data_IF_317156708929
#
_entry.id   IF_317156708929
#
_cell.length_a   1.000
_cell.length_b   1.000
_cell.length_c   1.000
_cell.angle_alpha   90.00
_cell.angle_beta   90.00
_cell.angle_gamma   90.00
#
_symmetry.space_group_name_H-M   'P 1'
#
loop_
_entity.id
_entity.type
_entity.pdbx_description
1 polymer ?
#
# COMPACT_ATOMS: atom_id res chain seq x y z
N UNK A 1 39.24 -58.90 39.28
CA UNK A 1 39.43 -56.71 39.04
C UNK A 1 39.76 -56.50 37.67
N UNK A 2 39.59 -55.08 37.11
CA UNK A 2 40.22 -54.72 36.11
C UNK A 2 40.44 -55.44 35.05
N UNK A 3 39.42 -55.05 34.30
CA UNK A 3 39.25 -55.14 32.77
C UNK A 3 39.60 -53.99 31.87
N UNK A 4 41.32 -53.37 31.73
CA UNK A 4 41.24 -51.93 31.04
C UNK A 4 40.64 -52.34 29.87
N UNK A 5 39.92 -51.55 29.35
CA UNK A 5 39.82 -51.34 27.69
C UNK A 5 40.13 -50.46 27.12
N UNK A 6 41.86 -50.79 26.49
CA UNK A 6 42.27 -50.61 25.83
C UNK A 6 41.22 -49.83 24.14
N UNK A 7 41.20 -48.48 24.16
CA UNK A 7 40.37 -47.45 23.30
C UNK A 7 41.86 -47.32 22.37
N UNK A 8 41.82 -48.49 21.39
CA UNK A 8 42.68 -48.24 20.11
C UNK A 8 42.45 -46.37 19.53
N UNK A 9 43.54 -46.02 19.06
CA UNK A 9 43.24 -44.46 18.53
C UNK A 9 43.00 -44.86 16.93
N UNK A 10 41.51 -44.49 16.61
CA UNK A 10 41.12 -44.63 15.37
C UNK A 10 42.62 -44.40 14.43
N UNK A 11 42.79 -44.39 13.13
CA UNK A 11 44.30 -44.42 12.70
C UNK A 11 43.58 -43.23 11.74
N UNK A 12 44.48 -42.13 11.78
CA UNK A 12 43.87 -40.77 11.09
C UNK A 12 44.10 -40.68 9.12
N UNK A 13 44.05 -41.85 8.91
CA UNK A 13 44.33 -42.12 7.18
C UNK A 13 44.06 -41.40 6.32
N UNK A 14 44.97 -40.79 5.76
CA UNK A 14 44.36 -39.51 4.99
C UNK A 14 43.72 -40.43 3.44
N UNK A 15 43.03 -41.56 3.57
CA UNK A 15 42.15 -41.89 2.72
C UNK A 15 40.54 -41.78 3.30
N UNK A 16 40.34 -41.62 4.36
CA UNK A 16 39.67 -41.44 4.99
C UNK A 16 38.79 -39.91 4.62
N UNK A 17 40.15 -39.06 5.11
CA UNK A 17 40.07 -37.60 5.13
C UNK A 17 39.62 -37.14 3.68
N UNK A 18 40.22 -38.06 2.61
CA UNK A 18 39.41 -37.93 1.46
C UNK A 18 38.34 -38.24 1.00
N UNK A 19 38.02 -39.65 1.15
CA UNK A 19 36.67 -39.74 1.38
C UNK A 19 35.71 -38.88 1.93
N UNK A 20 35.70 -38.46 3.12
CA UNK A 20 34.73 -37.58 4.14
C UNK A 20 34.94 -36.24 3.02
N UNK A 21 35.75 -35.92 2.45
CA UNK A 21 36.22 -34.20 1.57
C UNK A 21 35.62 -34.45 0.61
N UNK A 22 35.38 -35.38 -0.39
CA UNK A 22 34.99 -35.82 -1.47
C UNK A 22 33.19 -35.90 -1.30
N UNK A 23 32.87 -36.84 -0.43
CA UNK A 23 31.30 -36.76 0.27
C UNK A 23 30.93 -35.41 0.65
N UNK A 24 31.76 -34.88 1.22
CA UNK A 24 31.00 -33.16 1.47
C UNK A 24 31.35 -32.09 0.04
N UNK A 25 32.02 -32.51 -0.49
CA UNK A 25 32.03 -32.05 -2.22
C UNK A 25 30.81 -32.47 -2.88
N UNK A 26 30.18 -33.80 -2.82
CA UNK A 26 28.85 -33.77 -3.66
C UNK A 26 27.82 -33.98 -3.04
N UNK A 27 27.83 -33.32 -1.42
CA UNK A 27 26.97 -33.03 -1.17
C UNK A 27 26.53 -31.82 -1.23
N UNK A 28 27.41 -30.85 -1.05
CA UNK A 28 27.49 -29.31 -1.54
C UNK A 28 27.28 -29.28 -3.15
N UNK A 29 27.41 -29.52 -3.66
CA UNK A 29 27.73 -29.88 -5.13
C UNK A 29 26.32 -30.29 -5.42
N UNK A 30 25.02 -31.11 -4.86
CA UNK A 30 23.89 -31.52 -4.54
C UNK A 30 22.84 -30.40 -4.30
N UNK A 31 23.53 -29.81 -2.90
CA UNK A 31 22.54 -28.78 -2.32
C UNK A 31 22.81 -27.20 -3.57
N UNK A 32 24.12 -26.95 -3.94
CA UNK A 32 23.69 -26.14 -5.33
C UNK A 32 23.10 -26.26 -5.93
N UNK A 33 23.30 -27.32 -6.68
CA UNK A 33 22.12 -27.81 -7.81
C UNK A 33 20.65 -27.85 -7.25
N UNK A 34 20.25 -28.13 -6.69
CA UNK A 34 19.09 -27.69 -5.68
C UNK A 34 18.43 -26.30 -5.42
N UNK A 35 19.24 -25.45 -5.13
CA UNK A 35 19.23 -24.09 -4.73
C UNK A 35 19.03 -23.28 -6.17
N UNK A 36 20.10 -23.93 -7.82
CA UNK A 36 19.93 -23.12 -8.77
C UNK A 36 18.88 -23.77 -8.87
N UNK A 37 18.15 -24.85 -9.10
CA UNK A 37 16.59 -25.18 -9.14
C UNK A 37 15.49 -24.74 -9.15
N UNK A 38 15.83 -24.15 -7.91
CA UNK A 38 14.55 -23.97 -6.91
C UNK A 38 14.71 -22.35 -6.96
N UNK A 39 15.82 -21.72 -7.49
CA UNK A 39 15.95 -20.04 -7.88
C UNK A 39 15.02 -19.78 -8.98
N UNK A 40 15.40 -20.66 -10.13
CA UNK A 40 14.55 -20.47 -11.48
C UNK A 40 13.58 -21.39 -10.81
N UNK A 41 12.79 -21.69 -10.26
CA UNK A 41 11.04 -22.80 -10.10
C UNK A 41 10.94 -21.20 -9.38
N UNK A 42 11.49 -20.46 -8.53
CA UNK A 42 10.79 -19.34 -8.05
C UNK A 42 11.07 -17.95 -8.96
N UNK A 43 11.65 -17.61 -10.00
CA UNK A 43 11.44 -17.16 -10.77
C UNK A 43 10.40 -17.37 -12.02
N UNK A 44 10.16 -18.43 -12.35
CA UNK A 44 9.30 -18.73 -13.44
C UNK A 44 7.43 -18.27 -12.72
N UNK A 45 7.82 -19.27 -11.43
CA UNK A 45 6.68 -18.68 -10.84
C UNK A 45 6.10 -17.05 -10.93
N UNK A 46 7.04 -16.52 -10.27
CA UNK A 46 7.34 -15.00 -10.31
C UNK A 46 6.59 -14.56 -11.79
N UNK A 47 7.04 -14.72 -12.56
CA UNK A 47 6.96 -14.20 -13.92
C UNK A 47 5.22 -14.85 -14.73
N UNK A 48 5.10 -16.13 -13.83
CA UNK A 48 3.74 -16.66 -13.84
C UNK A 48 2.57 -15.51 -13.15
N UNK A 49 2.86 -15.47 -12.16
CA UNK A 49 2.16 -14.80 -11.41
C UNK A 49 1.86 -13.23 -12.25
N UNK A 50 2.97 -12.78 -12.28
CA UNK A 50 2.83 -11.18 -13.28
C UNK A 50 2.02 -11.56 -14.51
N UNK A 51 2.30 -12.26 -15.31
CA UNK A 51 1.54 -13.15 -16.47
C UNK A 51 -0.16 -12.94 -16.15
N UNK A 52 -0.54 -13.63 -14.81
CA UNK A 52 -1.92 -13.50 -14.65
C UNK A 52 -2.62 -12.54 -14.47
N UNK A 53 -1.74 -11.89 -13.97
CA UNK A 53 -2.68 -9.98 -13.49
C UNK A 53 -2.54 -9.33 -14.75
N UNK A 54 -1.77 -9.10 -15.90
CA UNK A 54 -1.28 -9.14 -17.04
C UNK A 54 -2.46 -9.45 -18.06
N UNK A 55 -2.95 -10.62 -17.87
CA UNK A 55 -3.67 -10.99 -18.21
C UNK A 55 -5.75 -10.29 -18.15
N UNK A 56 -5.69 -9.84 -17.18
CA UNK A 56 -6.37 -9.48 -16.78
C UNK A 56 -6.90 -7.59 -16.99
N UNK A 57 -5.27 -7.18 -17.60
CA UNK A 57 -5.20 -5.75 -18.23
C UNK A 57 -4.68 -5.21 -16.83
N UNK A 58 -4.38 -5.63 -15.71
CA UNK A 58 -3.50 -5.22 -14.41
C UNK A 58 -1.98 -4.50 -14.74
N UNK A 59 -2.06 -3.12 -14.60
CA UNK A 59 -0.47 -2.59 -14.74
C UNK A 59 0.51 -2.70 -13.55
N UNK A 60 1.78 -2.76 -13.70
CA UNK A 60 2.82 -3.87 -12.92
C UNK A 60 4.08 -2.47 -13.39
N UNK A 61 4.54 -1.73 -12.60
CA UNK A 61 5.33 -1.31 -12.26
C UNK A 61 6.69 -1.45 -11.53
N UNK A 62 7.45 -1.11 -12.17
CA UNK A 62 9.16 -1.39 -11.50
C UNK A 62 9.92 0.00 -11.12
N UNK A 63 10.21 0.00 -9.94
CA UNK A 63 10.88 1.32 -9.53
C UNK A 63 12.49 1.03 -9.81
N UNK A 64 13.49 1.93 -10.33
CA UNK A 64 14.85 1.42 -10.43
C UNK A 64 15.44 2.47 -10.06
N UNK A 65 16.10 2.55 -9.24
CA UNK A 65 17.01 3.96 -9.02
C UNK A 65 18.88 4.25 -9.25
N UNK A 66 19.34 4.65 -9.86
CA UNK A 66 20.70 4.55 -10.42
C UNK A 66 21.63 5.27 -9.37
N UNK A 67 22.65 4.36 -9.95
CA UNK A 67 23.67 5.15 -9.11
C UNK A 67 23.94 6.88 -8.38
N UNK A 68 23.35 7.75 -8.93
CA UNK A 68 23.02 9.09 -8.78
C UNK A 68 21.81 9.55 -7.71
N UNK A 69 20.96 8.72 -7.80
CA UNK A 69 19.59 8.56 -6.95
C UNK A 69 18.24 9.12 -7.47
N UNK A 70 18.71 8.96 -8.84
CA UNK A 70 17.62 8.74 -9.39
C UNK A 70 16.32 8.04 -10.13
N UNK A 71 15.27 8.08 -9.93
CA UNK A 71 13.86 7.05 -9.90
C UNK A 71 13.69 6.99 -11.25
N UNK A 72 13.99 5.64 -12.03
CA UNK A 72 12.92 5.67 -13.16
C UNK A 72 11.94 4.90 -12.94
N UNK A 73 11.04 4.73 -13.52
CA UNK A 73 9.66 4.05 -13.70
C UNK A 73 9.70 3.32 -15.31
N UNK A 74 9.29 1.66 -15.01
CA UNK A 74 8.93 0.84 -16.00
C UNK A 74 7.95 0.23 -15.98
N UNK A 75 7.22 0.04 -16.93
CA UNK A 75 6.02 -1.20 -17.00
C UNK A 75 6.95 -2.64 -17.12
N UNK A 76 6.15 -3.44 -16.12
CA UNK A 76 7.33 -5.02 -16.34
C UNK A 76 7.40 -5.65 -17.71
N UNK A 77 8.58 -5.96 -17.93
CA UNK A 77 8.59 -6.27 -19.20
C UNK A 77 9.05 -5.63 -20.44
N UNK A 78 8.74 -4.27 -19.74
CA UNK A 78 9.43 -3.33 -21.25
C UNK A 78 10.84 -2.46 -21.11
N UNK A 79 11.79 -2.83 -19.29
CA UNK A 79 13.18 -2.20 -19.53
C UNK A 79 14.13 -2.98 -20.42
N UNK A 80 14.69 -1.79 -21.16
CA UNK A 80 15.82 -1.73 -21.98
C UNK A 80 17.12 -2.16 -21.14
N UNK A 81 17.31 -4.11 -21.34
CA UNK A 81 18.95 -4.60 -20.90
C UNK A 81 19.27 -5.77 -22.16
N UNK A 82 20.71 -6.34 -21.64
CA UNK A 82 20.99 -7.26 -22.55
C UNK A 82 19.74 -8.25 -21.79
N UNK A 83 19.35 -8.92 -22.49
CA UNK A 83 18.71 -10.64 -22.62
C UNK A 83 18.81 -11.25 -21.85
N UNK A 84 18.24 -11.48 -20.40
CA UNK A 84 18.25 -12.50 -19.67
C UNK A 84 18.99 -13.30 -19.56
N UNK A 85 19.67 -13.12 -18.02
CA UNK A 85 20.47 -13.63 -17.05
C UNK A 85 21.66 -14.79 -17.94
N UNK A 86 22.76 -14.61 -16.80
CA UNK A 86 23.25 -14.52 -15.66
C UNK A 86 24.49 -13.69 -14.89
N UNK A 87 24.89 -13.35 -14.09
CA UNK A 87 24.92 -14.29 -12.61
C UNK A 87 24.87 -13.54 -11.22
N UNK A 88 24.64 -13.62 -10.37
CA UNK A 88 23.55 -15.15 -9.90
C UNK A 88 22.42 -14.35 -9.40
N UNK A 89 21.25 -14.19 -10.41
CA UNK A 89 20.28 -13.65 -10.10
C UNK A 89 19.80 -12.01 -9.17
N UNK A 90 20.54 -11.68 -9.27
CA UNK A 90 20.70 -9.88 -9.46
C UNK A 90 19.21 -9.35 -9.00
N UNK A 91 18.77 -9.26 -8.14
CA UNK A 91 17.70 -8.39 -7.24
C UNK A 91 16.28 -8.17 -8.41
N UNK A 92 16.18 -8.31 -9.35
CA UNK A 92 15.17 -7.44 -10.89
C UNK A 92 14.34 -8.30 -10.48
N UNK A 93 13.85 -9.96 -10.29
CA UNK A 93 13.29 -10.55 -10.45
C UNK A 93 11.68 -10.35 -9.79
N UNK A 94 11.79 -9.67 -8.93
CA UNK A 94 10.95 -9.72 -7.62
C UNK A 94 10.91 -8.33 -7.50
N UNK A 95 10.74 -7.48 -8.36
CA UNK A 95 10.61 -5.94 -8.31
C UNK A 95 9.27 -5.10 -8.72
N UNK A 96 8.56 -5.86 -8.32
CA UNK A 96 6.85 -5.37 -9.25
C UNK A 96 6.84 -4.34 -7.39
N UNK A 97 7.13 -3.32 -7.37
CA UNK A 97 6.74 -2.50 -6.50
C UNK A 97 5.58 -1.17 -6.01
N UNK A 98 4.91 -1.65 -7.38
CA UNK A 98 3.60 -0.83 -8.09
C UNK A 98 2.61 -1.81 -8.61
N UNK A 99 1.29 -1.88 -8.50
CA UNK A 99 0.59 -2.50 -9.47
C UNK A 99 -0.89 -1.57 -9.12
N UNK A 100 -1.29 -1.02 -10.11
CA UNK A 100 -3.00 -1.24 -11.14
C UNK A 100 -3.68 -1.99 -11.11
N UNK A 101 -4.89 -2.33 -10.86
CA UNK A 101 -5.80 -3.54 -11.47
C UNK A 101 -6.94 -2.70 -10.88
N UNK A 102 -7.62 -3.37 -12.12
CA UNK A 102 -9.19 -2.83 -12.29
C UNK A 102 -9.80 -3.64 -12.50
N UNK A 103 -11.15 -4.10 -12.15
CA UNK A 103 -11.72 -5.34 -12.33
C UNK A 103 -12.65 -5.16 -13.69
N UNK A 104 -12.45 -6.29 -14.59
CA UNK A 104 -12.79 -6.43 -15.51
C UNK A 104 -14.09 -6.97 -15.97
N UNK A 105 -15.31 -6.40 -16.98
CA UNK A 105 -16.58 -6.74 -16.61
C UNK A 105 -16.58 -8.37 -16.82
N UNK A 106 -15.45 -9.31 -18.06
CA UNK A 106 -15.07 -10.59 -17.73
C UNK A 106 -14.98 -11.10 -17.22
N UNK A 107 -14.28 -10.41 -15.84
CA UNK A 107 -13.55 -11.28 -15.26
C UNK A 107 -14.53 -12.48 -14.10
N UNK A 108 -14.65 -13.88 -14.21
CA UNK A 108 -15.54 -14.44 -13.28
C UNK A 108 -14.62 -14.37 -11.46
N UNK A 109 -15.46 -14.64 -10.83
CA UNK A 109 -15.09 -14.62 -8.89
C UNK A 109 -14.29 -15.83 -8.59
N UNK A 110 -13.90 -16.54 -9.38
CA UNK A 110 -13.22 -17.45 -9.27
C UNK A 110 -11.77 -17.09 -9.56
N UNK A 111 -12.08 -16.42 -11.03
CA UNK A 111 -10.39 -16.18 -11.08
C UNK A 111 -9.87 -14.91 -10.21
N UNK A 112 -10.89 -13.80 -9.98
CA UNK A 112 -10.54 -12.77 -8.72
C UNK A 112 -9.85 -13.60 -7.66
N UNK A 113 -10.67 -14.08 -7.29
CA UNK A 113 -9.92 -15.00 -5.94
C UNK A 113 -8.63 -15.90 -5.80
N UNK A 114 -8.44 -16.68 -7.22
CA UNK A 114 -7.60 -16.81 -7.58
C UNK A 114 -6.20 -15.87 -7.79
N UNK A 115 -6.44 -14.89 -8.33
CA UNK A 115 -5.85 -13.30 -8.07
C UNK A 115 -5.24 -12.66 -6.86
N UNK A 116 -6.45 -12.77 -5.93
CA UNK A 116 -6.05 -12.16 -4.89
C UNK A 116 -5.19 -12.83 -3.61
N UNK A 117 -5.41 -14.21 -4.24
CA UNK A 117 -4.25 -15.24 -3.35
C UNK A 117 -3.15 -15.12 -3.71
N UNK A 118 -2.70 -14.45 -5.11
CA UNK A 118 -1.14 -14.35 -5.40
C UNK A 118 -0.51 -12.79 -5.07
N UNK A 119 -1.48 -12.34 -4.36
CA UNK A 119 -0.94 -10.87 -3.97
C UNK A 119 0.35 -10.81 -3.22
N UNK A 120 -0.11 -11.68 -1.94
CA UNK A 120 0.97 -12.11 -0.63
C UNK A 120 2.22 -12.61 -1.46
N UNK A 121 2.65 -12.63 -2.86
CA UNK A 121 3.84 -13.28 -3.46
C UNK A 121 4.64 -12.19 -3.96
N UNK A 122 4.02 -11.09 -3.64
CA UNK A 122 4.63 -9.77 -4.27
C UNK A 122 5.33 -9.51 -3.26
N UNK A 123 6.75 -9.39 -2.90
CA UNK A 123 7.03 -9.14 -1.48
C UNK A 123 8.03 -7.95 -1.57
N UNK A 124 8.04 -6.96 -2.36
CA UNK A 124 7.87 -5.94 -2.91
C UNK A 124 7.16 -4.99 -3.01
N UNK A 125 6.07 -5.44 -3.07
CA UNK A 125 4.64 -4.34 -3.70
C UNK A 125 4.58 -3.36 -2.66
N UNK A 126 4.68 -2.08 -2.45
CA UNK A 126 4.77 -1.25 -1.84
C UNK A 126 3.59 -0.24 -1.87
N UNK A 127 2.64 -0.27 -2.98
CA UNK A 127 1.91 0.37 -4.00
C UNK A 127 1.11 -0.36 -4.33
N UNK A 128 -0.81 -0.63 -3.75
CA UNK A 128 -1.53 -1.22 -4.95
C UNK A 128 -2.67 -0.33 -5.23
N UNK A 129 -3.12 -0.71 -5.99
CA UNK A 129 -4.91 -0.02 -6.87
C UNK A 129 -5.62 -1.23 -7.03
N UNK A 130 -6.83 -0.98 -6.78
CA UNK A 130 -7.62 -2.13 -7.08
C UNK A 130 -9.23 -0.59 -7.01
N UNK A 131 -9.50 -1.57 -8.30
CA UNK A 131 -10.46 -0.51 -8.63
C UNK A 131 -12.33 -1.38 -9.04
N UNK A 132 -13.45 -1.31 -8.46
CA UNK A 132 -14.47 -2.23 -8.97
C UNK A 132 -14.66 -3.64 -8.09
N UNK A 133 -13.88 -3.50 -7.32
CA UNK A 133 -13.96 -4.88 -6.97
C UNK A 133 -15.16 -4.94 -5.49
N UNK A 134 -15.83 -6.42 -5.66
CA UNK A 134 -16.40 -6.94 -3.74
C UNK A 134 -15.01 -7.10 -2.79
N UNK A 135 -14.54 -6.34 -2.37
CA UNK A 135 -13.59 -6.91 -0.60
C UNK A 135 -14.75 -7.80 0.49
N UNK A 136 -14.29 -8.74 0.31
CA UNK A 136 -14.77 -9.61 0.90
C UNK A 136 -13.63 -9.78 2.17
N UNK A 137 -13.74 -10.58 3.33
CA UNK A 137 -12.97 -11.03 4.57
C UNK A 137 -11.16 -11.65 3.87
N UNK A 138 -11.87 -12.02 3.06
CA UNK A 138 -10.96 -13.04 2.31
C UNK A 138 -9.53 -12.52 1.32
N UNK A 139 -10.33 -11.68 0.52
CA UNK A 139 -9.49 -10.41 0.18
C UNK A 139 -9.11 -9.47 0.90
N UNK A 140 -10.08 -8.90 2.10
CA UNK A 140 -9.49 -8.09 3.00
C UNK A 140 -7.78 -9.11 3.73
N UNK A 141 -7.64 -10.16 3.99
CA UNK A 141 -6.75 -10.59 5.21
C UNK A 141 -5.77 -11.00 3.59
N UNK A 142 -5.78 -11.12 2.60
CA UNK A 142 -4.64 -11.20 1.68
C UNK A 142 -3.92 -10.35 1.42
N UNK A 143 -4.46 -8.89 1.03
CA UNK A 143 -4.24 -7.59 1.13
C UNK A 143 -3.25 -7.26 2.56
N UNK A 144 -3.82 -7.50 3.61
CA UNK A 144 -3.17 -7.33 4.63
C UNK A 144 -1.46 -8.45 4.55
N UNK A 145 -1.55 -9.34 4.49
CA UNK A 145 -0.84 -10.21 3.87
C UNK A 145 0.86 -9.66 2.93
N UNK A 146 0.65 -8.72 2.17
CA UNK A 146 1.74 -7.88 1.41
C UNK A 146 2.37 -7.47 2.28
N UNK A 147 4.11 -8.15 2.63
CA UNK A 147 4.74 -7.52 3.37
C UNK A 147 4.94 -6.05 3.07
N UNK A 148 5.14 -5.37 2.52
CA UNK A 148 5.88 -3.77 2.52
C UNK A 148 4.55 -2.79 1.73
N UNK A 149 3.62 -2.91 1.85
CA UNK A 149 2.57 -2.29 1.63
C UNK A 149 2.29 -1.17 2.05
N UNK A 150 2.38 -0.23 1.75
CA UNK A 150 2.31 1.49 2.49
C UNK A 150 1.52 2.58 1.78
N UNK A 151 0.93 2.35 0.45
CA UNK A 151 -0.06 2.58 -0.14
C UNK A 151 -1.10 1.99 -0.68
N UNK A 152 -2.75 1.88 -0.22
CA UNK A 152 -3.58 0.96 -0.69
C UNK A 152 -4.57 1.86 -1.04
N UNK A 153 -4.84 2.22 -2.57
CA UNK A 153 -6.12 2.51 -3.23
C UNK A 153 -7.17 1.29 -3.05
N UNK A 154 -8.14 1.90 -3.25
CA UNK A 154 -9.51 0.88 -3.07
C UNK A 154 -10.99 1.39 -3.17
N UNK A 155 -10.77 1.58 -4.62
CA UNK A 155 -11.63 2.64 -5.59
C UNK A 155 -13.18 1.94 -5.77
N UNK A 156 -14.07 2.44 -6.01
CA UNK A 156 -15.46 2.26 -6.55
C UNK A 156 -15.77 0.94 -6.27
N UNK A 157 -15.30 0.44 -5.23
CA UNK A 157 -15.35 -1.01 -4.99
C UNK A 157 -16.38 -0.88 -3.54
N UNK A 158 -16.72 -2.26 -3.15
CA UNK A 158 -18.08 -2.79 -2.35
C UNK A 158 -17.03 -3.48 -1.07
N UNK A 159 -17.16 -2.82 -0.34
CA UNK A 159 -16.32 -3.61 1.67
C UNK A 159 -17.45 -4.40 1.78
N UNK A 160 -17.25 -5.70 2.50
CA UNK A 160 -18.12 -6.26 3.20
C UNK A 160 -17.93 -5.60 4.56
N UNK A 161 -18.92 -6.03 5.23
CA UNK A 161 -18.72 -5.50 7.16
C UNK A 161 -17.54 -5.99 7.40
N UNK A 162 -16.86 -5.28 8.78
CA UNK A 162 -15.85 -5.62 9.70
C UNK A 162 -14.60 -6.05 8.83
N UNK A 163 -14.56 -5.61 7.10
CA UNK A 163 -13.40 -5.75 5.96
C UNK A 163 -12.88 -4.50 6.25
N UNK A 164 -13.04 -3.64 6.58
CA UNK A 164 -12.39 -1.69 6.24
C UNK A 164 -12.36 -2.04 7.43
N UNK A 165 -12.21 -2.55 9.11
CA UNK A 165 -11.62 -2.51 10.04
C UNK A 165 -10.59 -3.32 10.26
N UNK A 166 -10.53 -4.30 8.99
CA UNK A 166 -9.73 -5.71 9.43
C UNK A 166 -8.17 -4.51 8.63
N UNK A 167 -8.60 -4.37 7.07
CA UNK A 167 -7.81 -3.09 6.22
C UNK A 167 -6.95 -1.82 7.15
N UNK A 168 -7.41 -1.43 8.13
CA UNK A 168 -7.02 -0.28 8.62
C UNK A 168 -6.11 -1.00 9.90
N UNK A 169 -5.89 -2.49 9.84
CA UNK A 169 -5.73 -2.54 11.38
C UNK A 169 -3.76 -2.85 10.66
N UNK A 170 -3.56 -2.27 9.63
CA UNK A 170 -1.94 -2.42 8.67
C UNK A 170 -1.18 -1.10 9.54
N UNK A 171 0.24 -2.02 10.21
CA UNK A 171 0.40 -0.96 10.92
C UNK A 171 1.59 0.10 10.39
N UNK A 172 1.49 -0.44 8.90
CA UNK A 172 2.69 0.50 8.30
C UNK A 172 1.90 1.47 7.15
N UNK A 173 0.40 1.48 7.21
CA UNK A 173 0.12 1.87 5.86
C UNK A 173 0.22 3.53 6.43
N UNK A 174 0.64 4.25 4.88
CA UNK A 174 1.04 5.73 5.52
C UNK A 174 -0.05 6.20 4.07
N UNK A 175 -0.81 5.51 3.12
CA UNK A 175 -2.22 6.12 2.32
C UNK A 175 -2.79 5.09 2.21
N UNK A 176 -4.40 4.93 2.43
CA UNK A 176 -5.68 4.86 2.18
C UNK A 176 -6.64 5.59 1.50
N UNK A 177 -6.73 5.13 0.21
CA UNK A 177 -7.72 5.61 -1.00
C UNK A 177 -9.41 4.72 -0.48
N UNK A 178 -10.57 5.69 -0.10
CA UNK A 178 -11.87 4.68 -0.53
C UNK A 178 -12.60 5.01 -1.45
N UNK A 179 -11.98 6.28 -2.29
CA UNK A 179 -13.05 7.04 -3.11
C UNK A 179 -13.89 6.25 -4.14
N UNK A 180 -15.06 6.26 -3.60
CA UNK A 180 -16.23 6.06 -4.41
C UNK A 180 -17.45 4.70 -3.95
N UNK A 181 -16.16 4.33 -3.16
CA UNK A 181 -15.95 2.72 -2.64
C UNK A 181 -17.14 3.01 -1.26
N UNK A 182 -18.49 1.57 -1.15
CA UNK A 182 -19.54 1.53 -0.36
C UNK A 182 -18.72 0.89 0.75
N UNK A 183 -19.20 1.46 2.16
CA UNK A 183 -19.22 0.62 3.49
C UNK A 183 -19.99 1.22 4.45
N UNK A 184 -19.78 0.57 5.56
CA UNK A 184 -20.88 1.57 6.72
C UNK A 184 -19.49 2.28 7.60
N UNK A 185 -20.34 3.44 7.75
CA UNK A 185 -19.52 4.87 8.26
C UNK A 185 -18.95 4.50 9.57
N UNK A 186 -20.04 3.70 9.98
CA UNK A 186 -19.42 2.81 11.67
C UNK A 186 -17.88 2.22 11.65
N UNK A 187 -17.25 1.51 10.58
CA UNK A 187 -16.10 1.10 10.75
C UNK A 187 -15.12 2.34 10.83
N UNK A 188 -15.23 3.05 10.57
CA UNK A 188 -14.26 4.04 10.67
C UNK A 188 -14.17 4.20 11.88
N UNK A 189 -14.73 4.13 13.28
CA UNK A 189 -14.38 4.73 14.52
C UNK A 189 -13.50 3.73 14.49
N UNK A 190 -12.45 2.55 13.83
CA UNK A 190 -11.56 1.96 14.45
C UNK A 190 -10.38 3.15 14.48
N UNK A 191 -10.52 4.19 13.37
CA UNK A 191 -9.43 5.20 13.09
C UNK A 191 -9.04 5.88 14.59
N UNK A 192 -10.36 6.36 15.55
CA UNK A 192 -9.89 6.36 17.05
C UNK A 192 -8.55 5.39 17.77
N UNK A 193 -8.83 4.38 17.33
CA UNK A 193 -7.94 3.13 18.27
C UNK A 193 -6.35 3.65 17.44
N UNK A 194 -6.21 3.39 15.76
CA UNK A 194 -5.10 3.59 15.24
C UNK A 194 -4.83 4.92 15.05
N UNK A 195 -5.42 6.03 15.58
CA UNK A 195 -5.00 7.28 15.52
C UNK A 195 -3.32 7.56 16.07
N UNK A 196 -2.98 6.80 16.87
CA UNK A 196 -2.23 6.64 17.45
C UNK A 196 -0.63 5.82 16.67
N UNK A 197 -1.08 5.45 15.34
CA UNK A 197 0.01 5.35 13.75
C UNK A 197 0.38 6.25 13.61
N UNK A 198 2.27 6.59 14.11
CA UNK A 198 2.81 7.65 13.48
C UNK A 198 2.61 7.49 11.82
N UNK A 199 2.31 6.49 11.06
CA UNK A 199 2.36 6.18 9.37
C UNK A 199 1.36 6.71 8.73
N UNK A 200 -0.18 6.92 8.96
CA UNK A 200 -0.88 7.17 8.67
C UNK A 200 -1.01 9.01 8.03
N UNK A 201 -0.59 9.14 6.83
CA UNK A 201 -0.60 10.44 6.38
C UNK A 201 -1.45 11.05 5.59
N UNK A 202 -2.17 10.42 4.76
CA UNK A 202 -2.84 11.04 3.50
C UNK A 202 -4.63 9.35 3.18
N UNK A 203 -5.45 10.18 3.30
CA UNK A 203 -6.61 9.62 3.72
C UNK A 203 -7.44 10.33 2.83
N UNK A 204 -8.17 9.69 1.78
CA UNK A 204 -9.19 9.83 0.46
C UNK A 204 -10.12 9.13 0.89
N UNK A 205 -11.35 10.08 1.06
CA UNK A 205 -12.50 9.60 1.45
C UNK A 205 -13.78 10.32 0.19
N UNK A 206 -13.24 10.38 -0.85
CA UNK A 206 -13.94 11.54 -1.72
C UNK A 206 -15.14 10.75 -2.26
N UNK A 207 -16.27 10.93 -2.56
CA UNK A 207 -18.13 10.55 -3.03
C UNK A 207 -18.24 8.81 -2.34
N UNK A 208 -17.68 8.80 -0.91
CA UNK A 208 -18.45 8.03 0.40
C UNK A 208 -19.47 8.73 1.28
N UNK A 209 -19.86 8.12 1.44
CA UNK A 209 -21.45 8.31 2.35
C UNK A 209 -20.63 8.84 3.88
N UNK A 210 -20.00 9.87 3.72
CA UNK A 210 -19.47 10.47 5.10
C UNK A 210 -19.92 11.71 5.53
N UNK A 211 -19.89 11.72 6.73
CA UNK A 211 -20.53 12.71 7.69
C UNK A 211 -19.89 13.25 8.80
N UNK A 212 -20.38 14.74 9.54
CA UNK A 212 -19.83 15.39 10.56
C UNK A 212 -19.70 14.19 11.56
N UNK A 213 -20.15 12.96 11.69
CA UNK A 213 -20.08 12.01 12.81
C UNK A 213 -18.40 11.57 12.56
N UNK A 214 -17.92 11.20 11.45
CA UNK A 214 -16.76 11.12 10.59
C UNK A 214 -15.77 11.94 11.33
N UNK A 215 -16.23 13.37 11.19
CA UNK A 215 -15.30 14.29 11.01
C UNK A 215 -14.53 14.52 12.79
N UNK A 216 -15.73 13.63 13.42
CA UNK A 216 -14.99 13.90 15.10
C UNK A 216 -13.71 12.35 15.16
N UNK A 217 -13.66 11.64 14.36
CA UNK A 217 -13.30 10.49 14.08
C UNK A 217 -11.46 10.89 13.60
N UNK A 218 -12.04 11.54 12.53
CA UNK A 218 -10.82 11.83 11.84
C UNK A 218 -9.93 12.97 12.51
N UNK A 219 -10.93 13.87 13.30
CA UNK A 219 -9.98 14.90 14.22
C UNK A 219 -8.98 14.63 14.94
N UNK A 220 -8.95 13.01 15.48
CA UNK A 220 -8.16 12.38 16.15
C UNK A 220 -6.88 12.13 15.67
N UNK A 221 -6.43 11.86 14.26
CA UNK A 221 -5.95 11.12 13.58
C UNK A 221 -5.02 12.44 13.45
N UNK A 222 -3.65 12.91 13.81
CA UNK A 222 -3.63 14.24 13.43
C UNK A 222 -2.14 14.35 12.97
N UNK A 223 -1.59 12.76 12.30
CA UNK A 223 -0.77 13.40 11.36
C UNK A 223 -1.03 12.72 10.21
N UNK A 224 -2.15 13.40 9.87
CA UNK A 224 -3.16 13.20 8.53
C UNK A 224 -2.22 14.87 8.09
N UNK A 225 -1.92 14.42 6.79
CA UNK A 225 -1.36 15.75 5.85
C UNK A 225 -1.91 15.99 4.79
N UNK A 226 -2.82 14.59 4.63
CA UNK A 226 -3.70 15.02 3.09
C UNK A 226 -5.04 14.20 3.35
N UNK A 227 -6.16 15.52 3.36
CA UNK A 227 -7.39 14.24 3.10
C UNK A 227 -8.19 14.87 2.29
N UNK A 228 -8.66 14.71 1.90
CA UNK A 228 -9.80 14.16 0.75
C UNK A 228 -11.20 13.65 0.88
N UNK A 229 -12.16 14.66 1.01
CA UNK A 229 -14.05 14.69 1.04
C UNK A 229 -14.73 15.87 0.31
N UNK A 230 -14.41 15.45 -1.16
CA UNK A 230 -15.11 15.59 -1.78
C UNK A 230 -16.33 14.85 -2.27
N UNK A 231 -17.67 15.55 -2.25
CA UNK A 231 -18.73 14.65 -2.86
C UNK A 231 -19.03 14.11 -1.34
N UNK A 232 -18.76 14.29 -0.52
CA UNK A 232 -19.13 14.00 0.82
C UNK A 232 -20.34 14.96 1.56
N UNK A 233 -21.16 14.62 2.38
CA UNK A 233 -22.33 15.16 3.50
C UNK A 233 -21.40 15.71 4.46
N UNK A 234 -20.42 16.15 4.69
CA UNK A 234 -19.66 16.95 5.26
C UNK A 234 -20.51 18.73 5.90
N UNK A 235 -20.12 19.19 7.05
CA UNK A 235 -20.71 21.02 7.35
C UNK A 235 -19.92 21.19 7.86
N UNK A 236 -20.26 22.71 7.34
CA UNK A 236 -19.57 23.64 8.90
C UNK A 236 -19.24 22.72 10.28
N UNK A 237 -19.90 22.25 11.42
CA UNK A 237 -19.88 21.43 11.82
C UNK A 237 -18.36 20.26 11.84
N UNK A 238 -18.37 19.49 11.14
CA UNK A 238 -17.37 18.57 10.49
C UNK A 238 -16.45 19.63 10.17
N UNK A 239 -16.08 20.75 9.51
CA UNK A 239 -14.87 21.18 9.03
C UNK A 239 -14.64 21.69 10.37
N UNK A 240 -14.72 22.38 11.20
CA UNK A 240 -15.07 22.89 12.61
C UNK A 240 -13.82 22.02 13.26
N UNK A 241 -14.20 20.52 13.30
CA UNK A 241 -13.51 19.54 13.76
C UNK A 241 -11.90 19.46 13.20
N UNK A 242 -12.10 18.98 11.74
CA UNK A 242 -11.08 18.79 10.97
C UNK A 242 -9.90 19.78 10.76
N UNK A 243 -10.55 21.36 11.55
CA UNK A 243 -9.76 22.37 11.26
C UNK A 243 -8.45 22.44 12.34
N UNK A 244 -8.65 21.55 13.21
CA UNK A 244 -7.96 21.20 14.49
C UNK A 244 -6.68 20.33 14.24
N UNK A 245 -7.03 19.64 12.80
CA UNK A 245 -5.52 18.98 12.66
C UNK A 245 -3.94 19.15 12.52
N UNK A 246 -3.16 19.29 13.12
CA UNK A 246 -1.91 20.06 13.39
C UNK A 246 -0.72 19.71 11.87
N UNK A 247 -1.34 18.98 11.30
CA UNK A 247 -0.12 18.50 10.09
C UNK A 247 -1.05 18.77 8.70
N UNK A 248 -2.46 19.14 8.79
CA UNK A 248 -2.77 18.91 7.61
C UNK A 248 -2.24 20.07 6.62
N UNK A 249 -2.11 19.42 5.19
CA UNK A 249 -1.30 20.44 4.30
C UNK A 249 -2.08 20.56 3.28
N UNK A 250 -3.58 19.30 2.94
CA UNK A 250 -4.28 19.25 1.81
C UNK A 250 -5.42 18.98 1.82
N UNK A 251 -6.59 19.63 1.65
CA UNK A 251 -7.98 19.92 2.22
C UNK A 251 -8.69 19.86 0.86
N UNK A 252 -9.13 18.80 0.28
CA UNK A 252 -10.39 18.33 -0.78
C UNK A 252 -11.53 18.56 -0.03
N UNK A 253 -12.53 19.53 -0.11
CA UNK A 253 -13.83 19.41 -0.18
C UNK A 253 -15.06 19.73 -0.90
N UNK A 254 -14.84 20.14 -2.35
CA UNK A 254 -15.62 20.12 -3.45
C UNK A 254 -17.28 18.86 -3.40
N UNK A 255 -18.25 19.94 -3.65
CA UNK A 255 -18.91 19.45 -3.46
C UNK A 255 -19.78 19.14 -2.39
N UNK A 256 -19.41 19.99 -1.13
CA UNK A 256 -19.72 19.71 0.02
C UNK A 256 -21.22 20.79 0.83
N UNK A 257 -21.35 20.19 1.59
CA UNK A 257 -22.26 21.75 2.33
C UNK A 257 -21.39 22.80 3.15
N UNK A 258 -20.01 22.48 2.99
CA UNK A 258 -19.57 23.81 3.90
C UNK A 258 -19.87 25.29 3.47
N UNK A 259 -19.97 26.08 4.29
CA UNK A 259 -20.03 27.87 4.04
C UNK A 259 -18.96 28.29 4.41
N UNK A 260 -19.18 30.03 4.13
CA UNK A 260 -18.15 31.10 4.67
C UNK A 260 -18.36 30.69 6.46
N UNK A 261 -19.20 29.77 7.54
CA UNK A 261 -19.03 30.10 8.54
C UNK A 261 -17.99 29.05 8.75
N UNK A 262 -18.04 27.66 8.09
CA UNK A 262 -17.17 26.92 8.24
C UNK A 262 -15.74 27.16 7.81
N UNK A 263 -15.52 27.73 6.72
CA UNK A 263 -13.94 28.05 6.13
C UNK A 263 -13.17 29.35 7.19
N UNK A 264 -14.39 29.95 7.60
CA UNK A 264 -13.21 31.11 9.00
C UNK A 264 -12.83 30.37 9.83
N UNK A 265 -13.01 28.74 10.40
CA UNK A 265 -12.56 28.05 11.39
C UNK A 265 -10.91 27.21 10.44
N UNK A 266 -10.96 27.48 9.27
CA UNK A 266 -9.42 27.08 9.17
C UNK A 266 -8.94 27.77 9.39
N UNK A 267 -8.79 29.55 9.55
CA UNK A 267 -7.79 30.16 10.01
C UNK A 267 -6.74 29.64 11.04
N UNK A 268 -6.87 28.72 11.94
CA UNK A 268 -6.23 27.79 12.66
C UNK A 268 -5.58 26.96 12.13
N UNK A 269 -5.54 26.42 11.11
CA UNK A 269 -4.75 25.45 10.83
C UNK A 269 -3.65 25.69 9.71
N UNK A 270 -3.04 25.95 10.55
CA UNK A 270 -1.33 26.80 10.08
C UNK A 270 -0.93 26.06 9.20
N UNK A 271 -1.07 24.99 8.85
CA UNK A 271 0.25 23.99 7.60
C UNK A 271 -0.83 24.03 6.76
N UNK A 272 -1.80 24.20 6.29
CA UNK A 272 -2.82 24.53 5.21
C UNK A 272 -2.15 25.19 3.65
N UNK A 273 -1.73 24.25 3.04
CA UNK A 273 -0.98 24.62 1.79
C UNK A 273 -2.07 25.06 0.01
N UNK A 274 -3.29 24.21 0.52
CA UNK A 274 -4.23 23.41 -0.78
C UNK A 274 -5.23 23.20 0.03
N UNK A 275 -6.83 23.82 -0.96
CA UNK A 275 -7.91 23.73 -0.40
C UNK A 275 -8.42 23.73 -1.26
N UNK A 276 -9.15 22.83 -1.80
CA UNK A 276 -10.55 22.84 -2.64
C UNK A 276 -11.84 23.15 -2.37
N UNK A 277 -12.97 23.96 -3.14
CA UNK A 277 -13.57 24.36 -2.56
C UNK A 277 -15.31 24.39 -3.68
N UNK A 278 -14.85 24.25 -4.57
CA UNK A 278 -15.29 23.77 -6.00
C UNK A 278 -17.42 23.58 -5.65
N UNK A 279 -17.93 24.12 -6.76
CA UNK A 279 -18.98 23.61 -6.05
C UNK A 279 -19.73 23.42 -4.71
N UNK A 280 -19.44 24.58 -3.37
CA UNK A 280 -19.44 24.92 -2.42
C UNK A 280 -20.64 25.63 -1.76
N UNK A 281 -21.01 26.12 -0.97
CA UNK A 281 -21.59 27.45 -1.01
C UNK A 281 -20.30 28.66 -0.18
N UNK A 282 -19.70 28.90 -0.09
CA UNK A 282 -18.95 29.46 -0.17
C UNK A 282 -18.26 30.67 -0.92
N UNK A 283 -18.12 32.30 -0.57
CA UNK A 283 -17.96 33.25 -0.85
C UNK A 283 -16.43 33.82 -1.87
N UNK A 284 -16.19 33.80 -2.65
CA UNK A 284 -14.95 34.60 -2.76
C UNK A 284 -14.22 35.50 -1.75
N UNK A 285 -15.11 36.18 -1.18
CA UNK A 285 -14.62 37.55 -0.22
C UNK A 285 -14.39 36.95 1.08
N UNK A 286 -14.70 35.70 1.62
CA UNK A 286 -14.25 34.34 2.52
C UNK A 286 -12.67 34.11 2.26
N UNK A 287 -12.91 33.50 0.68
CA UNK A 287 -11.42 32.55 0.60
C UNK A 287 -10.77 33.61 0.54
N UNK A 288 -10.52 35.07 -0.07
CA UNK A 288 -9.66 35.94 -0.47
C UNK A 288 -9.36 36.82 1.26
N UNK A 289 -10.22 36.58 2.26
CA UNK A 289 -9.83 36.92 3.58
C UNK A 289 -8.84 35.74 3.99
N UNK A 290 -9.41 34.43 3.68
CA UNK A 290 -8.82 33.05 4.29
C UNK A 290 -7.02 33.29 3.49
N UNK A 291 -6.91 33.91 2.27
CA UNK A 291 -5.38 33.91 1.66
C UNK A 291 -4.80 34.94 2.26
N UNK A 292 -5.44 35.73 2.90
CA UNK A 292 -4.62 37.15 3.70
C UNK A 292 -3.98 36.53 5.12
N UNK A 293 -5.29 36.02 5.63
CA UNK A 293 -4.38 35.03 7.05
C UNK A 293 -3.46 34.11 6.87
N UNK A 294 -3.84 33.59 5.69
CA UNK A 294 -2.57 32.23 5.13
C UNK A 294 -2.15 32.44 4.01
N UNK A 295 -0.91 33.42 4.00
CA UNK A 295 -0.47 33.88 2.44
C UNK A 295 0.64 32.83 1.73
N UNK A 296 0.30 31.36 2.22
CA UNK A 296 1.18 30.04 1.57
C UNK A 296 0.37 29.46 0.31
N UNK A 297 -1.35 29.83 1.43
CA UNK A 297 -2.75 28.52 0.78
C UNK A 297 -3.04 29.16 -0.61
N UNK A 298 -3.14 28.18 -1.58
CA UNK A 298 -3.58 28.08 -2.48
C UNK A 298 -4.98 27.32 -2.46
N UNK A 299 -5.78 28.09 -3.62
CA UNK A 299 -7.19 27.19 -3.53
C UNK A 299 -7.38 27.15 -4.71
N UNK A 300 -8.06 25.72 -5.63
CA UNK A 300 -7.77 25.37 -6.34
C UNK A 300 -9.27 25.53 -7.15
N UNK A 301 -9.23 26.27 -8.10
CA UNK A 301 -10.45 26.45 -8.93
C UNK A 301 -10.86 25.69 -9.97
N UNK A 302 -10.92 24.59 -10.39
CA UNK A 302 -11.26 22.76 -11.37
C UNK A 302 -12.64 22.78 -11.49
#
# INVERSE_FOLDING_TARGET
MSADVETEPVPNNKKNRRILLHRGLIAALIAICVLVVWSIFLVMRFHSNVSAFQKQKAQLLVFDENEAGEIAVHDYGTMPGPAFIPKPFLNYHRSVTWMNWQQQPESSLEEIDALFALLPEFHKLEELYLSGFQIDQNRAVALMQIPQLKHLSIENCQLEKSTLASLLNKQYLESISLAGSTFQEDELEVLNQISTKETLKVLILSNCSITDRTAAVLSECRNLEILHLDGTQITDTGLKMLARLPHLEVLMLDHTAVTDAGVAYLTVTSKLKELSLSNTSVSDDVVDSLKQEIPALRVSDD
#
